data_IF_496027907946
#
_entry.id   IF_496027907946
#
_cell.length_a   1.000
_cell.length_b   1.000
_cell.length_c   1.000
_cell.angle_alpha   90.00
_cell.angle_beta   90.00
_cell.angle_gamma   90.00
#
_symmetry.space_group_name_H-M   'P 1'
#
loop_
_entity.id
_entity.type
_entity.pdbx_description
1 polymer ?
#
# COMPACT_ATOMS: atom_id res chain seq x y z
N UNK A 1 -1.49 9.95 6.31
CA UNK A 1 -1.56 9.02 6.59
C UNK A 1 -0.85 7.74 7.05
N UNK A 2 -1.23 6.71 7.59
CA UNK A 2 -0.85 5.51 8.78
C UNK A 2 -1.42 4.13 7.88
N UNK A 3 -0.38 3.71 7.38
CA UNK A 3 -1.07 1.92 6.88
C UNK A 3 -0.80 0.96 7.75
N UNK A 4 -1.04 -0.22 7.79
CA UNK A 4 -0.52 -0.99 8.36
C UNK A 4 0.10 -1.96 7.32
N UNK A 5 0.92 -2.56 7.55
CA UNK A 5 1.74 -3.02 6.63
C UNK A 5 2.09 -4.57 7.69
N UNK A 6 2.25 -5.64 6.44
CA UNK A 6 2.80 -7.03 6.66
C UNK A 6 4.25 -7.22 6.38
N UNK A 7 5.42 -7.24 6.91
CA UNK A 7 6.44 -7.57 6.35
C UNK A 7 6.88 -9.19 6.51
N UNK A 8 7.42 -9.61 5.57
CA UNK A 8 7.87 -11.47 5.45
C UNK A 8 9.09 -11.43 4.95
N UNK A 9 9.82 -11.57 5.80
CA UNK A 9 11.19 -12.30 5.10
C UNK A 9 11.15 -13.60 4.44
N UNK A 10 12.00 -13.70 3.45
CA UNK A 10 12.24 -14.16 2.40
C UNK A 10 13.61 -14.46 2.18
N UNK A 11 13.53 -15.73 1.50
CA UNK A 11 15.04 -15.99 1.07
C UNK A 11 15.95 -15.00 0.15
N UNK A 12 15.11 -14.46 -0.66
CA UNK A 12 15.40 -13.19 -1.63
C UNK A 12 15.89 -11.85 -0.82
N UNK A 13 15.28 -11.54 0.33
CA UNK A 13 14.94 -10.57 1.49
C UNK A 13 13.71 -10.58 2.20
N UNK A 14 13.12 -9.60 1.84
CA UNK A 14 12.03 -9.13 2.53
C UNK A 14 10.80 -8.68 1.48
N UNK A 15 9.64 -9.18 1.50
CA UNK A 15 8.19 -9.07 0.79
C UNK A 15 7.16 -8.11 1.61
N UNK A 16 6.33 -7.20 1.45
CA UNK A 16 5.56 -6.73 2.25
C UNK A 16 4.72 -6.13 1.38
N UNK A 17 3.33 -6.33 2.23
CA UNK A 17 1.84 -5.78 1.52
C UNK A 17 1.22 -4.69 2.61
N UNK A 18 0.17 -3.74 1.88
CA UNK A 18 -0.53 -3.35 2.96
C UNK A 18 -2.29 -3.70 2.79
N UNK A 19 -2.11 -4.38 4.15
CA UNK A 19 -3.77 -5.62 3.89
C UNK A 19 -4.67 -4.55 3.47
N UNK A 20 -4.44 -3.04 3.72
CA UNK A 20 -5.67 -2.00 3.79
C UNK A 20 -6.25 -1.92 2.15
N UNK A 21 -5.34 -2.16 1.19
CA UNK A 21 -4.84 -2.01 0.19
C UNK A 21 -4.99 -3.11 -0.38
N UNK A 22 -5.97 -3.67 -1.36
CA UNK A 22 -6.04 -5.11 -2.31
C UNK A 22 -4.94 -5.03 -3.05
N UNK A 23 -4.02 -5.93 -3.17
CA UNK A 23 -3.09 -5.39 -4.17
C UNK A 23 -1.95 -4.87 -4.53
N UNK A 24 -2.05 -4.43 -3.61
CA UNK A 24 -0.57 -3.08 -3.10
C UNK A 24 0.67 -4.64 -2.23
N UNK A 25 1.90 -4.72 -3.04
CA UNK A 25 3.06 -5.41 -2.81
C UNK A 25 3.78 -4.95 -3.08
N UNK A 26 5.14 -5.14 -2.61
CA UNK A 26 6.27 -4.71 -2.67
C UNK A 26 7.17 -5.49 -2.25
N UNK A 27 8.76 -5.61 -2.38
CA UNK A 27 9.59 -6.17 -1.75
C UNK A 27 11.27 -5.15 -1.79
N UNK A 28 12.19 -5.64 -0.92
CA UNK A 28 13.14 -5.34 -0.87
C UNK A 28 14.78 -6.33 -0.49
N UNK A 29 15.75 -5.98 -0.85
CA UNK A 29 16.65 -6.69 -0.26
C UNK A 29 17.28 -6.46 1.26
N UNK A 30 16.64 -5.61 1.44
CA UNK A 30 16.36 -4.86 3.71
C UNK A 30 14.91 -5.00 3.71
N UNK A 31 14.96 -4.48 5.44
CA UNK A 31 13.57 -4.12 5.32
C UNK A 31 13.39 -2.57 5.64
N UNK A 32 14.45 -1.94 5.76
CA UNK A 32 14.02 -0.34 5.00
C UNK A 32 13.93 -0.34 3.25
N UNK A 33 14.65 -0.96 2.61
CA UNK A 33 13.98 -1.04 0.98
C UNK A 33 12.76 -1.33 0.68
N UNK A 34 12.23 -2.54 1.67
CA UNK A 34 11.24 -3.03 1.32
C UNK A 34 9.99 -2.09 1.98
N UNK A 35 10.34 -1.28 2.91
CA UNK A 35 9.13 0.08 3.70
C UNK A 35 9.34 1.08 2.54
N UNK A 36 10.13 1.20 1.99
CA UNK A 36 10.05 2.67 1.35
C UNK A 36 9.66 1.98 0.21
N UNK A 37 9.59 1.41 -0.76
CA UNK A 37 9.65 0.40 -1.95
C UNK A 37 7.75 0.40 -1.63
N UNK A 38 7.35 -0.01 -0.50
CA UNK A 38 5.84 -0.20 -0.47
C UNK A 38 4.94 0.87 -0.16
N UNK A 39 5.86 2.27 0.65
CA UNK A 39 5.51 3.59 0.78
C UNK A 39 5.06 4.50 -0.75
N UNK A 40 5.77 4.19 -1.69
CA UNK A 40 5.84 4.51 -3.02
C UNK A 40 4.45 3.79 -3.96
N UNK A 41 4.66 2.38 -3.80
CA UNK A 41 3.22 1.37 -4.28
C UNK A 41 1.97 2.30 -3.59
N UNK A 42 1.93 2.19 -2.31
CA UNK A 42 1.23 2.92 -1.80
C UNK A 42 0.28 4.65 -2.08
N UNK A 43 1.33 5.37 -2.63
CA UNK A 43 1.29 6.38 -3.32
C UNK A 43 0.48 6.17 -4.39
N UNK A 44 0.87 5.85 -5.24
CA UNK A 44 0.89 5.45 -6.85
C UNK A 44 -0.53 5.10 -6.78
N UNK A 45 -0.64 3.44 -6.16
CA UNK A 45 -2.43 3.24 -5.74
C UNK A 45 -3.23 4.15 -5.71
N UNK A 46 -3.10 5.50 -4.39
CA UNK A 46 -3.69 6.20 -3.85
C UNK A 46 -4.15 7.32 -5.18
N UNK A 47 -3.23 7.71 -6.13
CA UNK A 47 -3.36 8.77 -7.00
C UNK A 47 -3.99 7.94 -7.99
N UNK A 48 -4.08 6.99 -7.86
CA UNK A 48 -4.84 5.56 -9.48
C UNK A 48 -6.58 5.74 -8.91
N UNK A 49 -6.49 5.39 -7.51
CA UNK A 49 -7.71 5.47 -6.72
C UNK A 49 -8.55 6.92 -6.76
N UNK A 50 -7.60 8.09 -7.02
CA UNK A 50 -8.52 9.40 -6.90
C UNK A 50 -8.53 9.45 -8.68
N UNK A 51 -7.80 9.55 -9.31
CA UNK A 51 -8.11 9.44 -10.52
C UNK A 51 -9.61 8.62 -11.41
N UNK A 52 -9.82 7.18 -10.81
CA UNK A 52 -10.93 6.36 -11.26
C UNK A 52 -11.70 7.01 -10.37
N UNK A 53 -12.14 7.51 -9.43
CA UNK A 53 -12.97 7.99 -8.53
C UNK A 53 -13.22 9.56 -8.90
N UNK A 54 -12.74 10.18 -9.75
CA UNK A 54 -12.79 11.99 -9.92
C UNK A 54 -14.16 12.03 -10.35
N UNK A 55 -15.10 11.77 -11.07
CA UNK A 55 -16.30 11.99 -11.53
C UNK A 55 -17.49 11.11 -10.98
N UNK A 56 -17.09 10.39 -9.68
CA UNK A 56 -18.15 9.75 -8.84
C UNK A 56 -18.09 10.93 -7.54
N UNK A 57 -19.93 10.80 -7.36
CA UNK A 57 -20.22 11.42 -5.93
C UNK A 57 -19.74 10.35 -5.23
N UNK A 58 -18.57 10.66 -4.35
CA UNK A 58 -17.90 10.04 -2.97
C UNK A 58 -18.48 10.72 -1.80
N UNK A 59 -18.76 9.77 -1.04
CA UNK A 59 -18.86 9.47 0.69
C UNK A 59 -18.31 9.31 1.23
N UNK A 60 -17.80 9.31 2.83
CA UNK A 60 -17.46 8.74 3.49
C UNK A 60 -18.13 8.11 4.98
N UNK A 61 -18.02 6.76 5.20
CA UNK A 61 -19.46 6.46 6.30
C UNK A 61 -17.92 5.75 7.21
N UNK A 62 -18.59 6.42 8.47
CA UNK A 62 -17.80 6.00 10.06
C UNK A 62 -18.54 4.28 10.16
N UNK A 63 -18.17 3.39 10.39
CA UNK A 63 -17.94 2.50 11.23
C UNK A 63 -16.98 2.15 12.78
N UNK A 64 -18.24 1.31 13.47
CA UNK A 64 -18.27 1.55 14.50
C UNK A 64 -17.07 0.36 15.26
#
# INVERSE_FOLDING_TARGET
>A
MRYKVNLIKTEEGYAIRCPGLPGCWSQGQTEQEALDNIQEAIRDYLIVVEELTQELETRYVEVA
#
